data_IF_594611803535
#
_entry.id   IF_594611803535
#
_cell.length_a   1.000
_cell.length_b   1.000
_cell.length_c   1.000
_cell.angle_alpha   90.00
_cell.angle_beta   90.00
_cell.angle_gamma   90.00
#
_symmetry.space_group_name_H-M   'P 1'
#
loop_
_entity.id
_entity.type
_entity.pdbx_description
1 polymer ?
#
# COMPACT_ATOMS: atom_id res chain seq x y z
N UNK A 1 11.90 7.79 -4.57
CA UNK A 1 13.34 6.64 -3.55
C UNK A 1 12.18 6.30 -2.45
N UNK A 2 12.09 4.56 -2.70
CA UNK A 2 11.34 4.30 -2.12
C UNK A 2 11.37 4.39 -0.29
N UNK A 3 10.23 4.68 0.37
CA UNK A 3 10.21 5.22 1.77
C UNK A 3 10.28 3.66 2.62
N UNK A 4 11.41 2.70 2.58
CA UNK A 4 11.45 2.01 3.65
C UNK A 4 12.00 2.50 5.03
N UNK A 5 12.24 3.76 5.09
CA UNK A 5 12.13 4.51 6.53
C UNK A 5 10.92 4.76 7.17
N UNK A 6 9.57 5.09 6.29
CA UNK A 6 8.33 4.92 6.71
C UNK A 6 7.59 4.03 6.96
N UNK A 7 7.92 3.10 6.28
CA UNK A 7 7.38 1.99 6.34
C UNK A 7 7.92 1.30 8.12
N UNK A 8 9.38 1.42 8.33
CA UNK A 8 9.91 0.69 9.48
C UNK A 8 9.89 1.68 10.34
N UNK A 9 9.22 2.81 10.54
CA UNK A 9 9.19 3.66 11.13
C UNK A 9 7.66 3.43 12.09
N UNK A 10 6.27 3.22 10.57
CA UNK A 10 4.96 2.68 11.68
C UNK A 10 5.12 1.43 12.14
N UNK A 11 5.69 0.56 11.79
CA UNK A 11 5.86 -1.06 12.32
C UNK A 11 6.46 -0.97 13.72
N UNK A 12 7.50 0.15 13.91
CA UNK A 12 8.41 0.58 14.91
C UNK A 12 8.04 1.16 16.41
N UNK A 13 6.41 2.42 15.80
CA UNK A 13 6.34 2.92 16.43
C UNK A 13 5.68 2.37 18.03
N UNK A 14 6.33 2.82 18.68
CA UNK A 14 5.79 2.59 20.62
C UNK A 14 4.28 3.36 20.65
N UNK A 15 3.12 2.16 20.71
CA UNK A 15 1.93 2.70 20.85
C UNK A 15 1.28 2.53 22.66
N UNK A 16 2.27 2.27 23.31
CA UNK A 16 2.12 2.31 24.60
C UNK A 16 1.59 3.40 25.58
N UNK A 17 1.85 4.40 24.62
CA UNK A 17 2.36 6.08 25.16
C UNK A 17 1.24 6.97 24.48
N UNK A 18 0.60 6.33 23.16
CA UNK A 18 -0.33 7.71 22.73
C UNK A 18 -1.60 7.04 23.39
N UNK A 19 -2.03 8.64 23.15
CA UNK A 19 -3.09 8.82 23.50
C UNK A 19 -4.57 8.51 22.32
N UNK A 20 -5.40 8.45 22.41
CA UNK A 20 -6.82 8.05 21.57
C UNK A 20 -6.84 8.29 20.19
N UNK A 21 -6.51 10.31 19.89
CA UNK A 21 -6.48 10.50 19.14
C UNK A 21 -5.25 10.26 18.33
N UNK A 22 -3.70 10.42 19.02
CA UNK A 22 -2.62 9.79 18.21
C UNK A 22 -2.58 8.49 17.70
N UNK A 23 -3.68 7.46 18.61
CA UNK A 23 -3.64 6.12 17.78
C UNK A 23 -4.45 5.62 16.66
N UNK A 24 -5.21 7.20 16.44
CA UNK A 24 -6.30 6.81 15.28
C UNK A 24 -5.55 7.23 13.69
N UNK A 25 -4.46 8.37 14.37
CA UNK A 25 -3.68 9.17 13.27
C UNK A 25 -2.99 8.47 12.92
N UNK A 26 -2.09 7.79 13.66
CA UNK A 26 -1.36 6.21 13.61
C UNK A 26 -2.28 5.20 12.89
N UNK A 27 -2.62 4.87 12.82
CA UNK A 27 -3.57 3.45 11.95
C UNK A 27 -4.35 4.31 11.02
N UNK A 28 -4.24 5.68 10.68
CA UNK A 28 -4.71 6.33 9.31
C UNK A 28 -3.44 6.41 8.42
N UNK A 29 -2.61 6.52 9.06
CA UNK A 29 -1.22 6.34 8.41
C UNK A 29 -0.07 4.85 7.79
N UNK A 30 -0.80 3.74 8.62
CA UNK A 30 -0.55 2.79 8.47
C UNK A 30 -1.69 1.98 6.84
N UNK A 31 -2.66 2.59 7.54
CA UNK A 31 -3.99 2.19 6.06
C UNK A 31 -3.54 2.84 4.77
N UNK A 32 -2.83 4.28 5.03
CA UNK A 32 -2.69 4.58 3.52
C UNK A 32 -1.25 4.04 2.95
N UNK A 33 -0.41 4.35 4.20
CA UNK A 33 1.10 3.50 3.62
C UNK A 33 0.56 1.70 3.15
N UNK A 34 -0.06 1.15 3.84
CA UNK A 34 -0.94 -0.11 3.12
C UNK A 34 -1.34 -0.14 1.57
N UNK A 35 -1.70 1.37 1.21
CA UNK A 35 -2.74 1.00 0.37
C UNK A 35 -1.44 1.87 -1.00
N UNK A 36 -1.12 2.68 -0.62
CA UNK A 36 0.39 2.98 -1.32
C UNK A 36 1.27 1.70 -1.64
N UNK A 37 1.70 1.43 -0.81
CA UNK A 37 2.36 -0.79 -1.13
C UNK A 37 1.34 -1.57 -2.30
N UNK A 38 0.37 -1.42 -1.60
CA UNK A 38 -0.66 -2.48 -2.66
C UNK A 38 -1.03 -1.42 -4.13
N UNK A 39 -0.64 -0.39 -4.10
CA UNK A 39 -0.60 0.75 -5.71
C UNK A 39 0.57 -0.08 -6.11
N UNK A 40 1.90 0.48 -5.50
CA UNK A 40 3.08 -0.01 -6.31
C UNK A 40 2.85 -1.56 -6.35
N UNK A 41 2.17 -2.60 -5.84
CA UNK A 41 2.66 -4.04 -6.19
C UNK A 41 1.48 -3.80 -7.59
N UNK A 42 0.41 -3.30 -7.62
CA UNK A 42 -0.30 -3.49 -9.18
C UNK A 42 -0.05 -3.10 -10.08
N UNK A 43 0.90 -1.90 -10.12
CA UNK A 43 1.51 -1.30 -10.84
C UNK A 43 3.08 -2.01 -11.64
N UNK A 44 3.83 -2.64 -10.59
CA UNK A 44 4.39 -3.59 -10.77
C UNK A 44 4.34 -5.08 -11.93
N UNK A 45 3.26 -5.59 -11.29
CA UNK A 45 2.09 -6.52 -11.69
C UNK A 45 2.02 -6.16 -13.06
N UNK A 46 1.29 -5.46 -12.98
CA UNK A 46 0.82 -4.48 -14.91
C UNK A 46 1.68 -4.19 -15.54
N UNK A 47 2.48 -3.66 -15.65
CA UNK A 47 4.25 -3.57 -16.02
C UNK A 47 4.79 -4.63 -16.54
N UNK A 48 4.50 -6.31 -15.74
CA UNK A 48 5.64 -7.42 -16.03
C UNK A 48 4.31 -8.45 -16.66
N UNK A 49 3.29 -8.51 -17.81
CA UNK A 49 2.20 -9.31 -17.88
C UNK A 49 3.27 -10.72 -18.74
N UNK A 50 4.52 -10.39 -19.05
CA UNK A 50 4.87 -12.09 -18.86
C UNK A 50 5.23 -13.13 -17.65
N UNK A 51 5.50 -12.19 -16.86
CA UNK A 51 6.11 -12.71 -15.44
C UNK A 51 4.50 -13.31 -14.50
N UNK A 52 3.61 -12.55 -14.86
CA UNK A 52 1.97 -12.83 -14.54
C UNK A 52 2.08 -13.96 -15.48
N UNK A 53 2.30 -13.70 -16.33
CA UNK A 53 1.48 -15.26 -17.65
C UNK A 53 2.12 -16.41 -17.08
N UNK A 54 3.17 -16.37 -16.48
CA UNK A 54 3.90 -17.65 -15.90
C UNK A 54 3.97 -18.07 -14.32
N UNK A 55 3.03 -17.16 -13.99
CA UNK A 55 2.83 -17.62 -12.15
C UNK A 55 0.90 -17.25 -12.04
N UNK A 56 0.29 -18.08 -11.62
CA UNK A 56 -1.16 -18.43 -11.64
C UNK A 56 -1.66 -17.48 -10.30
N UNK A 57 -0.32 -17.70 -9.10
CA UNK A 57 -0.61 -17.09 -7.90
C UNK A 57 -0.24 -15.59 -8.51
N UNK A 58 0.49 -15.08 -8.81
CA UNK A 58 0.86 -13.77 -8.95
C UNK A 58 -0.83 -13.14 -10.68
N UNK A 59 -1.68 -13.60 -11.42
CA UNK A 59 -2.43 -13.92 -11.69
C UNK A 59 -3.24 -13.46 -10.65
N UNK A 60 -3.64 -14.23 -10.02
CA UNK A 60 -4.41 -14.11 -8.51
C UNK A 60 -4.20 -12.83 -7.87
N UNK A 61 -2.82 -12.81 -7.27
CA UNK A 61 -3.04 -11.39 -6.58
C UNK A 61 -3.19 -10.15 -7.64
N UNK A 62 -2.87 -9.78 -8.97
CA UNK A 62 -3.17 -8.92 -10.13
C UNK A 62 -5.06 -8.80 -9.79
N UNK A 63 -5.23 -9.99 -9.73
CA UNK A 63 -6.87 -9.70 -10.13
C UNK A 63 -7.64 -9.58 -8.57
N UNK A 64 -6.98 -9.58 -7.26
CA UNK A 64 -7.26 -9.20 -6.24
C UNK A 64 -7.24 -7.80 -6.14
N UNK A 65 -5.72 -7.45 -6.13
CA UNK A 65 -5.37 -6.11 -6.40
C UNK A 65 -6.70 -5.04 -7.14
N UNK A 66 -7.03 -5.40 -8.28
CA UNK A 66 -7.60 -4.76 -9.07
C UNK A 66 -9.43 -4.36 -8.72
N UNK A 67 -9.46 -5.44 -7.73
CA UNK A 67 -10.88 -5.37 -6.87
C UNK A 67 -10.96 -4.62 -5.33
N UNK A 68 -10.10 -4.29 -5.10
CA UNK A 68 -9.35 -3.86 -3.64
C UNK A 68 -9.22 -1.87 -4.46
N UNK A 69 -10.46 -1.16 -3.24
CA UNK A 69 -10.26 0.08 -3.03
C UNK A 69 -9.02 0.28 -2.40
N UNK A 70 -8.02 1.29 -3.39
CA UNK A 70 -6.64 1.69 -3.33
C UNK A 70 -6.61 3.50 -2.98
N UNK A 71 -7.88 3.73 -2.99
CA UNK A 71 -8.32 5.27 -3.32
C UNK A 71 -7.36 5.90 -4.55
N UNK A 72 -8.28 7.23 -4.98
CA UNK A 72 -7.51 7.93 -5.76
C UNK A 72 -6.00 8.61 -5.16
N UNK A 73 -5.44 8.84 -6.18
CA UNK A 73 -4.65 9.97 -6.41
C UNK A 73 -5.28 11.10 -7.10
N UNK A 74 -5.90 11.46 -6.19
CA UNK A 74 -5.80 13.44 -6.59
C UNK A 74 -4.53 13.81 -7.07
N UNK A 75 -4.64 13.49 -8.75
CA UNK A 75 -3.17 14.22 -9.30
C UNK A 75 -4.15 15.92 -9.28
N UNK A 76 -2.96 17.15 -8.86
CA UNK A 76 -3.68 18.32 -9.04
C UNK A 76 -4.38 18.30 -10.43
N UNK A 77 -5.51 18.63 -9.74
CA UNK A 77 -6.90 18.82 -11.00
C UNK A 77 -6.44 19.28 -12.29
N UNK A 78 -6.50 19.21 -13.64
CA UNK A 78 -6.34 19.77 -14.88
C UNK A 78 -6.88 21.12 -14.66
#
# INVERSE_FOLDING_TARGET
MTDHSETDRLINTDLTGLTGVELLEHLDAVERRMKELMRTELELLEASPEVVADRPELQGRLDYLRTVDLGEVSGPGS
#
